data_IF_446694179632
#
_entry.id   IF_446694179632
#
_cell.length_a   1.000
_cell.length_b   1.000
_cell.length_c   1.000
_cell.angle_alpha   90.00
_cell.angle_beta   90.00
_cell.angle_gamma   90.00
#
_symmetry.space_group_name_H-M   'P 1'
#
loop_
_entity.id
_entity.type
_entity.pdbx_description
1 polymer ?
#
# COMPACT_ATOMS: atom_id res chain seq x y z
N UNK A 1 -12.10 2.82 -4.69
CA UNK A 1 -10.86 3.52 -5.28
C UNK A 1 -10.78 4.64 -5.35
N UNK A 2 -9.59 5.43 -5.17
CA UNK A 2 -9.43 6.97 -4.69
C UNK A 2 -10.02 8.36 -6.01
N UNK A 3 -10.54 8.82 -5.71
CA UNK A 3 -10.62 10.08 -7.06
C UNK A 3 -9.37 10.31 -7.70
N UNK A 4 -8.35 10.62 -6.85
CA UNK A 4 -7.12 11.14 -7.46
C UNK A 4 -6.41 10.08 -8.50
N UNK A 5 -6.29 9.02 -7.96
CA UNK A 5 -5.91 7.66 -8.77
C UNK A 5 -6.56 7.47 -10.23
N UNK A 6 -8.18 8.13 -10.06
CA UNK A 6 -9.06 7.84 -11.47
C UNK A 6 -8.89 9.25 -12.18
N UNK A 7 -8.51 10.29 -11.71
CA UNK A 7 -8.01 11.59 -12.58
C UNK A 7 -6.89 11.22 -13.24
N UNK A 8 -5.74 10.80 -12.38
CA UNK A 8 -3.90 10.46 -12.99
C UNK A 8 -4.72 9.42 -14.48
N UNK A 9 -5.31 8.09 -14.22
CA UNK A 9 -5.80 7.52 -15.21
C UNK A 9 -6.49 7.94 -16.25
N UNK A 10 -7.39 9.18 -16.62
CA UNK A 10 -8.02 9.86 -17.14
C UNK A 10 -6.83 10.71 -18.00
N UNK A 11 -5.32 10.88 -17.64
CA UNK A 11 -4.59 12.25 -18.45
C UNK A 11 -4.88 13.44 -17.70
N UNK A 12 -5.74 13.41 -16.66
CA UNK A 12 -5.81 14.76 -15.71
C UNK A 12 -4.75 15.57 -15.05
N UNK A 13 -3.65 14.93 -15.46
CA UNK A 13 -2.64 15.51 -14.00
C UNK A 13 -1.66 14.03 -13.06
N UNK A 14 -0.86 14.51 -12.16
CA UNK A 14 -0.26 14.20 -11.43
C UNK A 14 -0.71 13.43 -10.46
N UNK A 15 -0.73 12.51 -9.66
CA UNK A 15 -1.35 12.05 -8.48
C UNK A 15 -0.47 11.09 -7.44
N UNK A 16 -0.22 11.86 -6.12
CA UNK A 16 0.36 11.02 -5.18
C UNK A 16 -0.29 9.97 -4.38
N UNK A 17 0.23 9.33 -4.56
CA UNK A 17 -0.56 8.00 -4.31
C UNK A 17 0.12 6.68 -3.10
N UNK A 18 -0.31 5.66 -2.65
CA UNK A 18 0.95 4.83 -1.89
C UNK A 18 0.92 3.73 -3.12
N UNK A 19 1.99 3.76 -2.89
CA UNK A 19 2.49 1.92 -3.68
C UNK A 19 1.46 1.14 -3.76
N UNK A 20 0.65 0.48 -3.05
CA UNK A 20 0.05 -0.91 -2.77
C UNK A 20 -0.95 -0.50 -3.44
N UNK A 21 -1.70 0.89 -3.62
CA UNK A 21 -3.07 1.02 -3.72
C UNK A 21 -3.10 1.60 -5.63
N UNK A 22 -1.79 1.35 -6.37
CA UNK A 22 -1.09 1.88 -7.76
C UNK A 22 -0.49 0.84 -8.06
N UNK A 23 0.20 -0.02 -7.53
CA UNK A 23 0.69 -1.27 -7.57
C UNK A 23 0.41 -1.85 -9.28
N UNK A 24 -0.87 -2.09 -9.01
CA UNK A 24 -1.33 -2.98 -10.32
C UNK A 24 -1.64 -2.08 -11.69
N UNK A 25 -1.58 -1.06 -11.42
CA UNK A 25 -2.31 0.09 -12.72
C UNK A 25 -0.61 0.72 -12.81
N UNK A 26 0.31 -0.03 -12.35
CA UNK A 26 1.50 0.62 -12.49
C UNK A 26 2.14 -0.97 -13.43
N UNK A 27 1.84 -1.45 -13.20
CA UNK A 27 2.46 -2.87 -14.09
C UNK A 27 0.95 -3.40 -14.73
N UNK A 28 0.07 -2.79 -14.97
CA UNK A 28 -0.46 -2.97 -16.63
C UNK A 28 0.04 -2.00 -17.34
N UNK A 29 0.71 -0.85 -16.97
CA UNK A 29 0.72 0.47 -18.08
C UNK A 29 0.00 1.59 -17.52
N UNK A 30 -0.38 1.10 -17.15
CA UNK A 30 -2.01 2.22 -17.19
C UNK A 30 -1.48 3.72 -16.07
N UNK A 31 -0.76 3.75 -15.67
CA UNK A 31 0.24 4.50 -14.71
C UNK A 31 1.72 4.52 -15.07
N UNK A 32 2.07 5.44 -15.15
CA UNK A 32 4.39 5.54 -15.02
C UNK A 32 4.45 6.45 -13.72
N UNK A 33 5.34 6.44 -13.10
CA UNK A 33 6.23 6.92 -11.74
C UNK A 33 6.48 7.89 -12.56
N UNK A 34 6.35 9.07 -11.98
CA UNK A 34 7.14 10.78 -12.17
C UNK A 34 8.33 10.57 -12.21
N UNK A 35 8.87 10.31 -11.69
CA UNK A 35 10.90 9.71 -11.83
C UNK A 35 11.15 9.45 -10.03
N UNK A 36 12.60 9.47 -10.22
CA UNK A 36 13.31 9.48 -9.17
C UNK A 36 13.43 10.47 -8.06
N UNK A 37 12.80 10.23 -7.24
CA UNK A 37 12.94 12.02 -5.71
C UNK A 37 11.67 12.37 -5.53
N UNK A 38 10.41 11.68 -6.03
CA UNK A 38 8.88 12.30 -5.43
C UNK A 38 8.22 11.18 -5.09
N UNK A 39 9.53 10.12 -4.13
CA UNK A 39 9.05 9.35 -3.17
C UNK A 39 8.92 10.20 -1.95
N UNK A 40 7.62 9.90 -1.40
CA UNK A 40 7.78 10.66 -0.08
C UNK A 40 7.70 9.44 1.14
N UNK A 41 8.86 9.45 2.20
CA UNK A 41 8.94 8.40 3.42
C UNK A 41 7.39 8.16 3.96
N UNK A 42 6.78 6.66 3.36
CA UNK A 42 5.73 6.56 3.89
C UNK A 42 5.75 6.46 5.30
N UNK A 43 4.31 6.80 6.13
CA UNK A 43 4.35 6.61 7.58
C UNK A 43 3.86 5.24 7.17
N UNK A 44 4.68 4.06 7.62
CA UNK A 44 4.38 2.76 8.20
C UNK A 44 3.01 2.54 9.26
N UNK A 45 1.61 2.48 8.36
CA UNK A 45 0.49 1.91 8.74
C UNK A 45 0.46 0.34 9.10
N UNK A 46 0.29 -0.16 9.95
CA UNK A 46 0.64 -1.37 10.33
C UNK A 46 0.86 -1.76 11.36
N UNK A 47 0.46 -3.30 11.94
CA UNK A 47 0.83 -3.59 13.66
C UNK A 47 2.00 -3.73 14.06
N UNK A 48 2.88 -3.53 14.88
CA UNK A 48 3.98 -3.81 15.65
C UNK A 48 3.94 -5.37 16.10
N UNK A 49 4.85 -6.21 16.24
CA UNK A 49 4.76 -7.14 17.01
C UNK A 49 4.71 -7.19 18.23
N UNK A 50 5.50 -6.16 19.14
CA UNK A 50 4.73 -5.57 20.23
C UNK A 50 3.05 -5.41 20.87
N UNK A 51 2.85 -5.28 19.71
CA UNK A 51 1.58 -4.40 19.67
C UNK A 51 0.14 -5.99 19.45
N UNK A 52 1.06 -7.28 18.74
CA UNK A 52 0.31 -8.08 18.59
C UNK A 52 0.20 -9.43 19.43
N UNK A 53 1.38 -9.18 20.59
CA UNK A 53 1.45 -9.96 21.83
C UNK A 53 0.87 -9.89 23.04
N UNK A 54 -0.46 -8.73 22.82
CA UNK A 54 -1.18 -8.46 24.05
C UNK A 54 -2.76 -8.57 23.67
N UNK A 55 -2.76 -8.99 22.28
CA UNK A 55 -3.90 -9.51 21.98
C UNK A 55 -4.41 -10.73 22.06
N UNK A 56 -5.86 -10.81 22.11
CA UNK A 56 -6.35 -12.19 22.64
C UNK A 56 -6.03 -13.36 21.51
N UNK A 57 -6.04 -14.40 21.72
CA UNK A 57 -5.03 -15.69 20.60
C UNK A 57 -5.96 -15.61 19.33
N UNK A 58 -6.78 -15.34 19.12
CA UNK A 58 -7.80 -15.51 17.46
C UNK A 58 -7.34 -14.06 17.30
N UNK A 59 -6.62 -12.82 17.96
CA UNK A 59 -6.49 -12.04 17.06
C UNK A 59 -5.24 -12.07 16.81
N UNK A 60 -4.01 -12.95 17.11
CA UNK A 60 -2.99 -13.26 17.28
C UNK A 60 -2.58 -14.13 15.77
N UNK A 61 -3.49 -14.74 15.91
CA UNK A 61 -2.89 -15.90 14.84
C UNK A 61 -3.59 -15.13 13.31
N UNK A 62 -4.69 -14.08 13.35
CA UNK A 62 -5.02 -13.59 12.02
C UNK A 62 -3.97 -12.36 11.87
N UNK A 63 -3.76 -12.09 12.46
CA UNK A 63 -2.52 -11.27 12.83
C UNK A 63 -1.24 -11.55 11.92
N UNK A 64 -0.69 -12.56 12.93
CA UNK A 64 0.28 -13.51 12.10
C UNK A 64 0.34 -13.65 10.71
N UNK A 65 -1.37 -14.22 10.18
CA UNK A 65 -1.66 -15.03 8.76
C UNK A 65 -1.51 -13.71 8.12
N UNK A 66 -1.87 -12.55 8.21
CA UNK A 66 -1.75 -11.69 7.52
C UNK A 66 -0.54 -10.83 7.30
N UNK A 67 0.44 -11.12 7.97
CA UNK A 67 1.51 -10.72 8.36
C UNK A 67 2.58 -11.64 6.98
N UNK A 68 2.16 -12.96 7.40
CA UNK A 68 3.12 -14.05 6.33
C UNK A 68 2.64 -14.30 5.12
N UNK A 69 1.17 -13.53 4.84
CA UNK A 69 0.78 -12.98 3.34
C UNK A 69 1.00 -12.15 2.71
N UNK A 70 1.43 -10.57 3.72
CA UNK A 70 1.64 -9.55 3.53
C UNK A 70 3.78 -9.57 2.64
N UNK A 71 4.72 -10.34 3.16
CA UNK A 71 5.33 -10.83 3.14
C UNK A 71 6.11 -11.71 1.68
N UNK A 72 4.93 -12.49 1.40
CA UNK A 72 4.70 -13.38 0.16
C UNK A 72 4.79 -12.54 -1.28
N UNK A 73 4.95 -11.32 -1.46
CA UNK A 73 4.48 -10.35 -2.08
C UNK A 73 5.38 -9.18 -2.24
#
# INVERSE_FOLDING_TARGET
MGAAIQLAKQNTGVALAALPFVAEALKAGALVDAGPGNSLEGKNHGFTLRQIESVRPIVKRVAYWLIEKSDKH
#
